data_IF_911145695904
#
_entry.id   IF_911145695904
#
_cell.length_a   1.000
_cell.length_b   1.000
_cell.length_c   1.000
_cell.angle_alpha   90.00
_cell.angle_beta   90.00
_cell.angle_gamma   90.00
#
_symmetry.space_group_name_H-M   'P 1'
#
loop_
_entity.id
_entity.type
_entity.pdbx_description
1 polymer ?
#
# COMPACT_ATOMS: atom_id res chain seq x y z
N UNK A 1 -20.94 0.02 10.56
CA UNK A 1 -19.33 0.08 10.53
C UNK A 1 -18.29 -0.31 11.44
N UNK A 2 -18.68 0.40 12.78
CA UNK A 2 -17.96 -0.30 13.80
C UNK A 2 -17.86 -1.79 14.24
N UNK A 3 -18.90 -1.90 13.66
CA UNK A 3 -18.74 -3.84 14.33
C UNK A 3 -17.64 -4.46 13.78
N UNK A 4 -17.29 -3.83 12.71
CA UNK A 4 -16.23 -4.81 11.89
C UNK A 4 -14.53 -4.15 12.78
N UNK A 5 -14.63 -3.27 12.89
CA UNK A 5 -13.34 -2.73 13.44
C UNK A 5 -13.21 -3.16 15.35
N UNK A 6 -14.60 -3.08 15.59
CA UNK A 6 -14.05 -3.19 16.94
C UNK A 6 -13.77 -4.84 17.52
N UNK A 7 -13.92 -6.28 16.57
CA UNK A 7 -13.20 -6.93 16.22
C UNK A 7 -11.44 -6.94 16.17
N UNK A 8 -10.80 -5.90 16.12
CA UNK A 8 -9.32 -5.70 16.08
C UNK A 8 -8.65 -5.50 17.16
N UNK A 9 -8.06 -6.87 17.68
CA UNK A 9 -7.64 -6.42 18.72
C UNK A 9 -6.13 -5.49 18.63
N UNK A 10 -5.36 -6.32 17.32
CA UNK A 10 -4.36 -5.01 17.04
C UNK A 10 -4.55 -4.31 15.17
N UNK A 11 -3.87 -3.38 15.00
CA UNK A 11 -3.26 -2.82 13.72
C UNK A 11 -2.11 -1.93 13.63
N UNK A 12 -1.80 -2.37 12.87
CA UNK A 12 -0.68 -2.67 12.07
C UNK A 12 -0.38 -0.68 11.84
N UNK A 13 0.66 0.10 11.83
CA UNK A 13 0.69 1.34 11.50
C UNK A 13 1.91 1.85 11.14
N UNK A 14 2.12 2.35 10.03
CA UNK A 14 3.99 2.40 9.60
C UNK A 14 3.79 4.43 10.10
N UNK A 15 3.12 5.12 10.58
CA UNK A 15 3.15 6.17 10.84
C UNK A 15 2.28 6.96 11.51
N UNK A 16 2.75 7.59 12.22
CA UNK A 16 1.69 8.88 13.18
C UNK A 16 0.80 9.26 12.57
N UNK A 17 0.83 10.02 11.10
CA UNK A 17 -0.43 10.33 10.79
C UNK A 17 -1.54 9.52 10.38
N UNK A 18 -1.01 7.92 9.43
CA UNK A 18 -1.97 6.53 9.95
C UNK A 18 -2.54 6.36 11.18
N UNK A 19 -2.30 6.52 12.08
CA UNK A 19 -2.38 6.21 13.38
C UNK A 19 -3.69 7.22 13.53
N UNK A 20 -3.47 8.76 13.55
CA UNK A 20 -4.56 9.33 13.88
C UNK A 20 -5.98 9.17 13.30
N UNK A 21 -5.65 9.02 12.00
CA UNK A 21 -6.73 8.75 11.09
C UNK A 21 -7.90 7.72 11.09
N UNK A 22 -6.96 6.38 12.14
CA UNK A 22 -7.47 5.07 11.89
C UNK A 22 -7.99 5.22 13.43
N UNK A 23 -7.68 5.57 14.70
CA UNK A 23 -7.97 5.88 15.60
C UNK A 23 -9.47 6.96 15.57
N UNK A 24 -10.55 7.86 14.59
CA UNK A 24 -10.77 8.59 14.41
C UNK A 24 -12.24 7.90 13.87
N UNK A 25 -11.36 7.19 12.59
CA UNK A 25 -12.01 6.57 11.32
C UNK A 25 -12.46 5.10 12.04
N UNK A 26 -12.21 3.96 12.88
CA UNK A 26 -12.43 3.12 13.32
C UNK A 26 -12.49 2.87 14.96
N UNK A 27 -12.77 3.84 15.65
CA UNK A 27 -12.85 4.29 16.75
C UNK A 27 -12.24 3.59 18.09
N UNK A 28 -11.17 3.39 17.78
CA UNK A 28 -10.32 2.60 18.46
C UNK A 28 -9.17 3.55 19.26
N UNK A 29 -8.28 2.76 19.98
CA UNK A 29 -7.76 3.23 21.32
C UNK A 29 -6.45 3.27 21.26
N UNK A 30 -4.87 4.10 21.86
CA UNK A 30 -3.92 3.56 21.60
C UNK A 30 -3.44 2.47 21.61
N UNK A 31 -4.12 1.62 22.57
CA UNK A 31 -3.53 0.37 23.13
C UNK A 31 -4.26 -1.09 21.58
N UNK A 32 -4.81 -0.63 20.59
CA UNK A 32 -5.03 -0.96 19.54
C UNK A 32 -3.94 -1.53 18.99
N UNK A 33 -2.78 0.24 18.84
CA UNK A 33 -2.02 0.09 17.84
C UNK A 33 -0.46 -0.42 17.68
N UNK A 34 -0.10 -1.08 16.82
CA UNK A 34 1.45 -1.35 16.63
C UNK A 34 2.14 -0.55 15.84
N UNK A 35 3.03 -0.24 16.04
CA UNK A 35 3.69 1.22 15.49
C UNK A 35 5.08 0.55 14.97
N UNK A 36 4.93 -0.82 13.96
CA UNK A 36 6.19 -1.32 13.33
C UNK A 36 6.01 -1.45 11.93
N UNK A 37 5.07 -0.73 11.62
CA UNK A 37 5.22 -0.90 9.77
C UNK A 37 4.74 -1.42 9.38
N UNK A 38 4.82 -1.64 8.03
CA UNK A 38 3.71 -2.90 7.34
C UNK A 38 4.85 -3.65 6.82
N UNK A 39 4.34 -4.91 7.26
CA UNK A 39 5.25 -6.61 6.85
C UNK A 39 5.59 -6.92 5.26
N UNK A 40 4.41 -6.37 4.34
CA UNK A 40 4.91 -5.94 2.98
C UNK A 40 5.84 -5.09 2.78
N UNK A 41 6.43 -3.61 3.17
CA UNK A 41 7.53 -3.07 2.89
C UNK A 41 8.83 -3.44 3.50
N UNK A 42 8.62 -4.91 4.25
CA UNK A 42 10.04 -5.63 4.51
C UNK A 42 10.88 -5.82 3.32
N UNK A 43 10.65 -6.37 2.54
CA UNK A 43 11.35 -6.98 1.52
C UNK A 43 12.13 -5.81 0.86
N UNK A 44 11.43 -4.54 0.66
CA UNK A 44 12.05 -3.36 -0.15
C UNK A 44 13.29 -2.97 0.67
N UNK A 45 13.30 -3.21 2.16
CA UNK A 45 14.89 -2.41 2.96
C UNK A 45 15.74 -3.79 2.69
N UNK A 46 15.45 -4.51 1.86
CA UNK A 46 16.83 -5.87 1.65
C UNK A 46 17.07 -5.86 0.51
N UNK A 47 16.19 -5.22 -0.25
CA UNK A 47 16.02 -5.27 -2.10
C UNK A 47 17.54 -4.85 -2.47
N UNK A 48 18.05 -5.60 -3.31
CA UNK A 48 18.85 -5.32 -4.52
C UNK A 48 18.25 -4.98 -5.59
N UNK A 49 17.98 -3.81 -5.58
CA UNK A 49 17.35 -2.87 -6.45
C UNK A 49 17.59 -2.89 -8.21
N UNK A 50 18.65 -3.31 -8.59
CA UNK A 50 19.58 -3.52 -9.62
C UNK A 50 19.03 -4.57 -10.04
N UNK A 51 19.32 -5.75 -9.52
CA UNK A 51 19.19 -7.16 -10.03
C UNK A 51 17.58 -7.85 -9.69
N UNK A 52 17.03 -6.70 -9.02
CA UNK A 52 15.24 -7.28 -8.93
C UNK A 52 15.16 -6.29 -10.51
N UNK A 53 14.78 -4.82 -10.65
CA UNK A 53 15.01 -4.69 -11.74
C UNK A 53 15.10 -4.75 -13.34
N UNK A 54 15.95 -5.93 -13.54
CA UNK A 54 17.13 -6.44 -14.51
C UNK A 54 16.05 -7.96 -14.75
N UNK A 55 15.84 -8.58 -13.33
CA UNK A 55 14.66 -9.45 -13.31
C UNK A 55 13.59 -9.41 -14.14
N UNK A 56 12.69 -8.03 -13.32
CA UNK A 56 11.85 -7.50 -14.14
C UNK A 56 11.93 -7.24 -15.38
N UNK A 57 12.36 -7.09 -15.97
CA UNK A 57 12.78 -5.63 -16.91
C UNK A 57 12.86 -7.18 -18.50
N UNK A 58 13.66 -8.49 -17.34
CA UNK A 58 13.97 -9.75 -18.36
C UNK A 58 12.11 -9.97 -18.33
N UNK A 59 12.00 -10.59 -17.32
CA UNK A 59 10.48 -11.07 -17.83
C UNK A 59 9.49 -10.42 -18.51
N UNK A 60 9.50 -9.41 -18.61
CA UNK A 60 8.77 -8.44 -19.17
C UNK A 60 9.14 -7.68 -20.64
N UNK A 61 10.33 -8.45 -20.92
CA UNK A 61 11.10 -8.03 -22.40
C UNK A 61 10.81 -6.60 -22.70
N UNK A 62 11.53 -5.92 -21.34
CA UNK A 62 11.39 -4.35 -21.71
C UNK A 62 13.27 -3.99 -21.69
N UNK A 63 13.35 -3.59 -22.96
CA UNK A 63 14.95 -3.33 -23.52
C UNK A 63 15.18 -1.94 -22.09
N UNK A 64 16.78 -2.26 -22.09
CA UNK A 64 17.82 -1.53 -20.87
C UNK A 64 17.61 -0.03 -20.95
N UNK A 65 17.15 0.55 -21.78
CA UNK A 65 17.42 1.75 -22.83
C UNK A 65 16.33 2.93 -22.42
N UNK A 66 14.86 1.48 -22.14
CA UNK A 66 13.48 2.10 -22.05
C UNK A 66 13.38 2.87 -20.35
N UNK A 67 13.00 3.83 -20.47
CA UNK A 67 12.43 4.52 -19.42
C UNK A 67 10.98 3.44 -18.96
N UNK A 68 10.72 3.11 -17.97
CA UNK A 68 9.48 2.59 -16.99
C UNK A 68 8.25 3.52 -16.41
N UNK A 69 7.53 3.62 -17.07
CA UNK A 69 6.39 4.36 -15.90
C UNK A 69 5.42 3.86 -15.67
N UNK A 70 4.78 3.72 -14.57
CA UNK A 70 3.71 2.70 -13.65
C UNK A 70 2.69 3.78 -14.06
N UNK A 71 1.59 3.76 -14.34
CA UNK A 71 0.31 3.89 -14.46
C UNK A 71 -0.73 3.19 -13.64
N UNK A 72 -1.25 3.92 -12.46
CA UNK A 72 -1.71 2.62 -11.66
C UNK A 72 -3.35 3.40 -11.26
N UNK A 73 -4.38 3.73 -12.09
CA UNK A 73 -5.44 4.23 -12.08
C UNK A 73 -6.41 3.87 -10.78
N UNK A 74 -6.92 4.57 -9.98
CA UNK A 74 -8.36 3.68 -9.42
C UNK A 74 -9.64 3.97 -9.70
N UNK A 75 -10.66 2.33 -9.84
CA UNK A 75 -11.79 2.78 -10.54
C UNK A 75 -12.65 3.98 -10.13
N UNK A 76 -12.76 4.12 -11.08
CA UNK A 76 -14.08 5.81 -11.37
C UNK A 76 -15.48 5.14 -11.81
N UNK A 77 -16.52 5.00 -11.50
CA UNK A 77 -17.91 4.60 -11.81
C UNK A 77 -18.43 5.68 -12.24
N UNK A 78 -17.96 6.31 -13.71
CA UNK A 78 -18.54 7.21 -14.60
C UNK A 78 -19.23 6.54 -15.46
N UNK A 79 -20.56 6.97 -15.51
CA UNK A 79 -21.53 5.85 -16.81
C UNK A 79 -20.96 7.49 -17.65
N UNK A 80 -20.20 6.40 -18.82
CA UNK A 80 -20.06 7.30 -19.81
C UNK A 80 -21.68 7.66 -20.68
N UNK A 81 -21.71 9.13 -20.48
CA UNK A 81 -23.28 9.19 -21.28
C UNK A 81 -22.32 10.02 -22.66
N UNK A 82 -22.17 9.25 -23.42
CA UNK A 82 -22.20 9.69 -24.93
C UNK A 82 -23.36 10.30 -25.36
N UNK A 83 -22.83 11.62 -25.50
CA UNK A 83 -23.72 12.61 -25.94
C UNK A 83 -23.43 12.29 -27.86
#
# INVERSE_FOLDING_TARGET
YKLVYNTFDYVLVGSNVMENIFKKSFGLSDSNFLRIGLPRMDKYKKLNRKKENDTIRKRHGIPAEKIVVSYVPTYRDYEIVIH
#
